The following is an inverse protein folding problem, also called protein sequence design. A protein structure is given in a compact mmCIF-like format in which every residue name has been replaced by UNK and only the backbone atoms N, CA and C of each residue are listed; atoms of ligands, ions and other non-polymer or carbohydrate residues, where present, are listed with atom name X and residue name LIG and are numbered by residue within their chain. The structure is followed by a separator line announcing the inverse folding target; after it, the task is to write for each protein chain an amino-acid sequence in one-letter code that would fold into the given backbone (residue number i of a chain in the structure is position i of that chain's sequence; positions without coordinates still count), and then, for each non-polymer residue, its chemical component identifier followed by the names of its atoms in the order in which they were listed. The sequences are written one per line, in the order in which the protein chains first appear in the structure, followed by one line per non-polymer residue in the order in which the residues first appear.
data_IF_229667961116
#
_entry.id   IF_229667961116
#
_cell.length_a   1.000
_cell.length_b   1.000
_cell.length_c   1.000
_cell.angle_alpha   90.00
_cell.angle_beta   90.00
_cell.angle_gamma   90.00
#
_symmetry.space_group_name_H-M   'P 1'
#
loop_
_entity.id
_entity.type
_entity.pdbx_description
1 polymer ?
#
# COMPACT_ATOMS: atom_id res chain seq x y z
N UNK A 1 -10.15 13.03 -16.78
CA UNK A 1 -9.63 11.74 -17.76
C UNK A 1 -9.01 10.97 -16.99
N UNK A 2 -9.04 9.77 -16.36
CA UNK A 2 -8.30 8.71 -15.80
C UNK A 2 -7.16 8.36 -15.92
N UNK A 3 -6.30 8.78 -16.95
CA UNK A 3 -5.23 8.65 -17.41
C UNK A 3 -4.29 10.12 -17.61
N UNK A 4 -4.09 10.71 -17.02
CA UNK A 4 -3.17 11.77 -17.16
C UNK A 4 -1.92 11.27 -16.60
N UNK A 5 -1.14 11.32 -17.93
CA UNK A 5 0.38 10.79 -18.02
C UNK A 5 1.47 10.96 -16.71
N UNK A 6 0.69 12.48 -16.18
CA UNK A 6 1.45 13.21 -15.07
C UNK A 6 1.25 12.07 -13.60
N UNK A 7 0.52 11.83 -13.28
CA UNK A 7 -0.05 11.62 -12.23
C UNK A 7 1.43 9.96 -11.94
N UNK A 8 1.12 9.53 -13.41
CA UNK A 8 2.18 8.18 -13.49
C UNK A 8 3.44 8.30 -13.57
N UNK A 9 3.93 9.57 -14.61
CA UNK A 9 4.95 9.68 -14.36
C UNK A 9 6.22 10.39 -13.28
N UNK A 10 5.33 11.15 -12.09
CA UNK A 10 5.48 11.34 -10.81
C UNK A 10 5.66 10.28 -10.55
N UNK A 11 4.73 9.04 -10.15
CA UNK A 11 5.19 7.75 -9.12
C UNK A 11 5.98 6.90 -10.16
N UNK A 12 6.53 7.19 -11.07
CA UNK A 12 7.91 6.96 -12.03
C UNK A 12 8.90 7.20 -11.22
N UNK A 13 9.08 8.83 -11.45
CA UNK A 13 9.92 9.73 -10.68
C UNK A 13 10.39 9.16 -9.51
N UNK A 14 9.12 9.32 -8.86
CA UNK A 14 9.26 8.74 -7.12
C UNK A 14 10.13 7.66 -7.05
N UNK A 15 9.52 6.66 -7.99
CA UNK A 15 9.84 5.49 -7.40
C UNK A 15 11.56 5.11 -8.10
N UNK A 16 12.06 6.01 -8.73
CA UNK A 16 13.37 5.98 -9.31
C UNK A 16 14.25 6.61 -8.93
N UNK A 17 13.77 7.83 -7.91
CA UNK A 17 14.44 8.70 -6.80
C UNK A 17 14.78 7.80 -5.88
N UNK A 18 13.77 6.55 -4.95
CA UNK A 18 14.05 5.63 -3.67
C UNK A 18 14.60 4.50 -4.39
N UNK A 19 14.63 3.64 -5.91
CA UNK A 19 15.03 2.42 -5.98
C UNK A 19 15.14 2.25 -7.62
N UNK A 20 16.45 2.54 -7.66
CA UNK A 20 17.03 2.93 -8.91
C UNK A 20 16.77 1.46 -9.85
N UNK A 21 16.29 0.39 -9.49
CA UNK A 21 16.80 -1.03 -10.19
C UNK A 21 14.62 -1.43 -9.95
N UNK A 22 13.88 -0.84 -11.11
CA UNK A 22 12.70 -0.98 -11.37
C UNK A 22 12.95 -2.18 -12.02
N UNK A 23 12.20 -3.25 -11.55
CA UNK A 23 11.53 -4.23 -12.41
C UNK A 23 10.64 -4.20 -13.39
N UNK A 24 10.11 -4.60 -14.48
CA UNK A 24 9.30 -4.78 -15.61
C UNK A 24 7.86 -4.77 -14.51
N UNK A 25 7.82 -5.61 -13.76
CA UNK A 25 6.66 -6.12 -12.71
C UNK A 25 6.34 -4.78 -11.64
N UNK A 26 7.52 -4.34 -11.23
CA UNK A 26 7.28 -2.62 -10.45
C UNK A 26 6.26 -1.83 -11.24
N UNK A 27 6.87 -1.53 -12.46
CA UNK A 27 6.65 -0.65 -13.44
C UNK A 27 4.99 -0.92 -13.47
N UNK A 28 4.72 -2.70 -13.80
CA UNK A 28 3.17 -2.74 -13.73
C UNK A 28 2.59 -2.73 -12.89
N UNK A 29 2.60 -2.34 -11.64
CA UNK A 29 2.19 -2.06 -10.56
C UNK A 29 1.84 -0.53 -10.15
N UNK A 30 2.55 0.07 -11.01
CA UNK A 30 2.71 1.45 -11.01
C UNK A 30 1.12 1.82 -11.77
N UNK A 31 0.35 1.08 -12.34
CA UNK A 31 -0.74 1.19 -13.05
C UNK A 31 -1.83 1.00 -12.01
N UNK A 32 -1.55 0.09 -11.59
CA UNK A 32 -2.92 -0.59 -10.60
C UNK A 32 -2.43 -0.22 -9.09
N UNK A 33 -4.02 0.13 -8.39
CA UNK A 33 -4.02 0.43 -7.02
C UNK A 33 -3.80 1.85 -6.72
N UNK A 34 -3.59 2.36 -5.89
CA UNK A 34 -3.23 3.99 -5.08
C UNK A 34 -2.01 3.48 -4.34
N UNK A 35 -0.84 4.43 -5.18
CA UNK A 35 0.26 4.65 -4.62
C UNK A 35 0.79 5.92 -3.32
N UNK A 36 0.94 5.05 -2.01
CA UNK A 36 1.35 6.05 -0.95
C UNK A 36 2.78 6.21 -0.34
N UNK A 37 3.47 7.15 -0.47
CA UNK A 37 4.53 7.25 0.26
C UNK A 37 4.61 7.83 1.92
N UNK A 38 4.92 6.65 2.69
CA UNK A 38 4.87 6.87 4.05
C UNK A 38 6.19 8.16 4.75
N UNK A 39 6.15 7.83 6.04
CA UNK A 39 7.08 9.03 6.65
C UNK A 39 8.32 8.51 6.87
N UNK A 40 8.52 7.38 7.10
CA UNK A 40 9.81 6.92 7.03
C UNK A 40 10.43 6.57 5.71
N UNK A 41 9.38 6.79 4.43
CA UNK A 41 9.95 7.19 3.09
C UNK A 41 9.76 5.49 2.10
N UNK A 42 8.97 4.65 3.06
CA UNK A 42 8.57 3.19 2.82
C UNK A 42 7.37 3.11 1.61
N UNK A 43 7.30 2.80 0.52
CA UNK A 43 6.34 2.76 -0.33
C UNK A 43 5.21 1.67 0.15
N UNK A 44 3.69 2.42 -0.46
CA UNK A 44 2.69 1.43 0.13
C UNK A 44 1.79 2.05 -1.33
N UNK A 45 1.04 0.50 -1.38
CA UNK A 45 0.15 0.20 -2.39
C UNK A 45 -1.35 -0.14 -1.91
N UNK A 46 -1.95 0.55 -1.98
CA UNK A 46 -3.23 0.46 -1.75
C UNK A 46 -3.86 0.18 -3.07
N UNK A 47 -4.60 -1.60 -3.40
CA UNK A 47 -5.63 -2.07 -4.60
C UNK A 47 -7.10 -1.06 -4.39
N UNK A 48 -7.56 -0.63 -5.09
CA UNK A 48 -8.54 -0.01 -5.37
C UNK A 48 -9.81 -1.15 -5.85
N UNK A 49 -9.97 -2.13 -6.07
CA UNK A 49 -10.95 -3.23 -6.65
C UNK A 49 -10.19 -4.73 -6.70
N UNK A 50 -10.84 -5.40 -6.75
CA UNK A 50 -10.65 -6.62 -6.64
C UNK A 50 -9.63 -7.09 -7.94
N UNK A 51 -10.10 -6.77 -8.66
CA UNK A 51 -8.98 -6.72 -10.25
C UNK A 51 -7.56 -5.88 -9.81
N UNK A 52 -7.29 -4.98 -9.36
CA UNK A 52 -6.22 -4.27 -9.17
C UNK A 52 -5.52 -5.53 -7.86
N UNK A 53 -6.00 -5.68 -7.41
CA UNK A 53 -5.73 -7.11 -5.86
C UNK A 53 -4.65 -8.26 -6.95
N UNK A 54 -5.77 -8.66 -7.64
CA UNK A 54 -5.44 -10.02 -8.81
C UNK A 54 -4.37 -9.45 -9.70
N UNK A 55 -3.66 -8.26 -10.07
CA UNK A 55 -2.99 -7.31 -11.04
C UNK A 55 -1.69 -7.55 -9.69
N UNK A 56 -1.72 -6.86 -8.83
CA UNK A 56 -0.89 -6.84 -8.23
C UNK A 56 -0.67 -7.95 -6.93
N UNK A 57 -0.71 -8.70 -6.92
CA UNK A 57 -0.90 -10.36 -6.00
C UNK A 57 -0.75 -11.13 -7.88
N UNK A 58 -0.56 -10.67 -8.71
CA UNK A 58 0.08 -11.63 -10.18
C UNK A 58 1.51 -11.30 -10.31
N UNK A 59 1.68 -10.25 -9.74
CA UNK A 59 3.34 -9.63 -10.25
C UNK A 59 4.08 -9.66 -9.12
N UNK A 60 5.15 -10.15 -9.25
CA UNK A 60 6.30 -10.83 -8.98
C UNK A 60 7.01 -9.51 -7.70
N UNK A 61 6.24 -8.69 -6.68
CA UNK A 61 6.90 -7.74 -6.18
C UNK A 61 8.06 -8.31 -5.08
N UNK A 62 9.07 -8.89 -5.32
CA UNK A 62 10.24 -9.55 -4.62
C UNK A 62 10.38 -8.02 -3.34
N UNK A 63 10.27 -6.70 -3.78
CA UNK A 63 10.73 -5.62 -2.79
C UNK A 63 9.42 -5.17 -1.62
N UNK A 64 8.35 -5.76 -2.31
CA UNK A 64 7.11 -5.48 -1.41
C UNK A 64 6.24 -6.98 -0.53
N UNK A 65 6.26 -6.18 0.47
CA UNK A 65 5.07 -7.62 1.70
C UNK A 65 3.41 -7.07 1.00
N UNK A 66 2.76 -8.23 1.07
CA UNK A 66 1.16 -8.02 1.36
C UNK A 66 0.51 -7.69 2.61
N UNK A 67 -0.40 -6.58 2.68
CA UNK A 67 -0.68 -6.76 4.22
C UNK A 67 -2.13 -7.41 3.96
N UNK A 68 -2.41 -8.27 5.03
CA UNK A 68 -3.74 -9.34 4.97
C UNK A 68 -3.86 -9.19 6.51
N UNK A 69 -5.59 -9.11 6.83
CA UNK A 69 -6.01 -8.91 7.72
C UNK A 69 -7.10 -9.88 7.99
N UNK A 70 -7.16 -10.97 9.16
CA UNK A 70 -7.96 -11.78 9.50
C UNK A 70 -9.21 -11.29 9.90
N UNK A 71 -10.10 -12.07 8.70
CA UNK A 71 -11.56 -11.70 9.02
C UNK A 71 -12.42 -10.51 8.53
N UNK A 72 -11.39 -9.85 7.54
CA UNK A 72 -12.13 -8.67 6.92
C UNK A 72 -11.93 -8.90 5.31
N UNK A 73 -13.29 -8.32 4.86
CA UNK A 73 -13.38 -7.89 3.39
C UNK A 73 -12.94 -6.47 3.32
N UNK A 74 -11.72 -6.69 2.22
CA UNK A 74 -11.28 -4.99 2.05
C UNK A 74 -10.66 -5.17 1.14
N UNK A 75 -9.73 -4.16 0.46
CA UNK A 75 -9.09 -3.33 0.32
C UNK A 75 -7.27 -4.36 0.55
N UNK A 76 -6.78 -4.90 -0.89
CA UNK A 76 -5.29 -5.33 -0.87
C UNK A 76 -4.10 -4.63 -0.48
N UNK A 77 -3.68 -4.64 0.10
CA UNK A 77 -2.85 -3.20 0.49
C UNK A 77 -0.79 -4.31 0.85
N UNK A 78 -0.42 -3.42 -0.39
CA UNK A 78 1.66 -3.76 -0.07
C UNK A 78 2.39 -2.85 0.30
N UNK A 79 3.19 -2.96 1.20
CA UNK A 79 4.28 -2.38 1.85
C UNK A 79 5.34 -2.79 1.42
N UNK A 80 6.53 -1.75 0.98
CA UNK A 80 7.88 -2.13 1.01
C UNK A 80 8.68 -3.29 2.02
N UNK A 81 9.28 -4.06 1.80
CA UNK A 81 9.97 -4.95 2.81
C UNK A 81 10.72 -4.50 3.80
N UNK A 82 11.54 -3.69 3.22
CA UNK A 82 12.06 -2.46 3.81
C UNK A 82 11.78 -1.73 4.59
N UNK A 83 10.45 -1.27 5.23
CA UNK A 83 9.99 -0.43 5.98
C UNK A 83 10.03 -0.47 7.32
N UNK A 84 10.43 0.74 8.13
CA UNK A 84 10.93 0.56 9.64
C UNK A 84 9.45 0.09 9.97
N UNK A 85 9.82 0.12 11.33
CA UNK A 85 8.54 -0.75 11.99
C UNK A 85 7.21 0.50 12.30
N UNK A 86 7.45 1.72 11.84
CA UNK A 86 6.70 2.90 12.06
C UNK A 86 5.95 2.38 10.84
N UNK A 87 6.59 2.82 9.70
CA UNK A 87 5.62 2.94 8.55
C UNK A 87 5.29 1.16 7.89
N UNK A 88 5.46 0.11 9.01
CA UNK A 88 4.90 -0.98 8.99
C UNK A 88 3.51 -0.86 9.72
N UNK A 89 3.39 -0.48 10.98
CA UNK A 89 2.49 -0.38 11.78
C UNK A 89 1.07 0.71 10.90
N UNK A 90 1.61 2.14 10.69
CA UNK A 90 1.25 3.11 9.59
C UNK A 90 0.88 2.56 8.51
N UNK A 91 1.35 1.90 7.97
CA UNK A 91 0.63 1.30 6.47
C UNK A 91 -0.71 -0.12 7.12
N UNK A 92 -0.21 -0.60 8.23
CA UNK A 92 -1.03 -1.61 8.36
C UNK A 92 -2.21 -0.91 8.72
N UNK A 93 -2.43 0.53 10.02
CA UNK A 93 -3.56 0.98 10.24
C UNK A 93 -4.46 1.58 9.08
N UNK A 94 -2.98 2.19 7.89
CA UNK A 94 -3.87 2.64 6.66
C UNK A 94 -4.63 1.77 5.84
N UNK A 95 -3.97 0.63 5.48
CA UNK A 95 -4.70 -0.57 5.00
C UNK A 95 -6.06 -1.37 5.42
N UNK A 96 -6.27 -0.86 6.73
CA UNK A 96 -7.57 -1.43 7.24
C UNK A 96 -8.22 -0.24 7.72
N UNK A 97 -8.01 0.66 7.73
CA UNK A 97 -9.04 2.36 7.54
C UNK A 97 -9.56 2.14 6.05
N UNK A 98 -8.86 1.57 5.06
CA UNK A 98 -9.28 1.40 3.77
C UNK A 98 -10.67 0.08 3.93
N UNK A 99 -10.33 -0.88 4.88
CA UNK A 99 -11.86 -1.81 5.28
C UNK A 99 -12.76 -1.59 5.29
N UNK A 100 -13.72 -2.89 5.28
CA UNK A 100 -15.06 -2.65 6.28
C UNK A 100 -14.45 -2.86 7.78
N UNK A 101 -13.84 -1.66 8.38
CA UNK A 101 -13.56 -2.03 9.99
C UNK A 101 -14.51 -1.30 11.09
N UNK A 102 -14.07 -1.58 12.21
CA UNK A 102 -15.22 -0.66 13.00
C UNK A 102 -13.77 -0.05 13.72
N UNK A 103 -13.87 1.34 14.94
CA UNK A 103 -12.65 2.38 14.76
C UNK A 103 -12.46 1.71 15.73
N UNK A 104 -13.05 1.06 17.39
CA UNK A 104 -12.23 0.63 18.10
C UNK A 104 -12.13 -1.07 18.47
N UNK A 105 -12.07 -1.48 16.98
CA UNK A 105 -11.97 -3.39 17.07
C UNK A 105 -10.45 -3.15 16.49
N UNK A 106 -9.64 -4.27 17.48
CA UNK A 106 -8.17 -4.43 16.95
C UNK A 106 -8.14 -5.37 16.06
N UNK A 107 -7.53 -5.27 14.61
CA UNK A 107 -7.21 -6.11 13.83
C UNK A 107 -6.40 -6.80 13.63
N UNK A 108 -5.84 -8.11 13.39
CA UNK A 108 -4.43 -8.30 13.11
C UNK A 108 -3.67 -8.14 11.80
N UNK A 109 -3.33 -7.90 11.53
CA UNK A 109 -2.55 -7.45 10.12
C UNK A 109 -1.41 -8.30 10.09
N UNK A 110 -1.49 -9.15 8.99
CA UNK A 110 0.29 -9.98 8.67
C UNK A 110 0.18 -9.54 7.59
N UNK A 111 1.60 -8.98 7.86
CA UNK A 111 2.78 -8.94 6.79
C UNK A 111 3.83 -9.65 6.27
N UNK A 112 3.68 -10.36 5.11
CA UNK A 112 4.77 -11.60 5.30
C UNK A 112 4.71 -12.34 6.83
N UNK A 113 6.12 -12.35 7.10
CA UNK A 113 6.05 -13.03 8.05
C UNK A 113 5.72 -12.61 9.28
N UNK A 114 5.34 -11.05 9.92
CA UNK A 114 5.49 -10.28 10.89
C UNK A 114 3.74 -10.14 10.82
N UNK A 115 3.57 -10.26 12.27
CA UNK A 115 1.74 -10.12 12.58
C UNK A 115 2.07 -8.77 13.39
N UNK A 116 1.01 -7.47 13.34
CA UNK A 116 0.93 -6.59 14.36
C UNK A 116 -0.45 -6.29 14.60
N UNK A 117 -1.02 -6.00 15.45
CA UNK A 117 -2.17 -5.73 15.91
C UNK A 117 -2.50 -4.16 15.63
N UNK A 118 -3.27 -4.00 15.03
CA UNK A 118 -4.01 -2.45 14.41
C UNK A 118 -4.92 -2.00 14.88
N UNK A 119 -5.61 -0.92 15.01
CA UNK A 119 -6.57 -0.06 14.10
C UNK A 119 -6.82 0.78 13.73
N UNK A 120 -7.87 1.05 12.82
CA UNK A 120 -8.23 1.76 12.02
C UNK A 120 -8.18 3.71 12.74
N UNK A 121 -7.76 4.32 11.59
CA UNK A 121 -7.67 5.56 11.83
C UNK A 121 -9.09 6.28 11.84
N UNK A 122 -9.50 7.15 12.84
CA UNK A 122 -10.82 7.55 12.84
C UNK A 122 -11.04 8.59 11.32
N UNK A 123 -9.87 8.70 10.70
CA UNK A 123 -10.19 9.67 9.51
C UNK A 123 -9.73 9.19 8.58
N UNK A 124 -10.37 8.90 7.21
CA UNK A 124 -10.03 8.34 5.75
C UNK A 124 -8.97 9.08 5.38
N UNK A 125 -9.49 10.41 5.52
CA UNK A 125 -8.46 11.40 4.85
C UNK A 125 -6.52 11.46 4.91
N UNK A 126 -6.15 10.97 6.19
CA UNK A 126 -4.60 11.18 6.60
C UNK A 126 -3.88 10.04 5.03
N UNK A 127 -4.81 9.13 4.47
CA UNK A 127 -4.16 8.49 3.37
C UNK A 127 -3.40 9.38 2.41
N UNK A 128 -4.69 10.57 2.02
CA UNK A 128 -4.74 11.10 1.25
C UNK A 128 -3.71 12.38 1.04
N UNK A 129 -2.67 12.90 2.00
CA UNK A 129 -2.17 13.41 2.51
C UNK A 129 -0.76 13.07 1.72
N UNK A 130 -0.37 11.12 2.07
CA UNK A 130 0.58 10.70 1.36
C UNK A 130 0.68 9.91 0.09
N UNK A 131 -0.94 10.36 -0.68
CA UNK A 131 -0.56 10.08 -1.82
C UNK A 131 0.70 10.70 -2.88
N UNK A 132 1.28 10.29 -3.45
CA UNK A 132 1.92 10.36 -4.42
C UNK A 132 1.26 11.42 -5.67
N UNK A 133 1.16 12.48 -6.05
CA UNK A 133 0.81 13.15 -6.55
C UNK A 133 1.68 13.73 -7.47
#
# INVERSE_FOLDING_TARGET
CLYTMEGFSNRIRDFIKFDKNMSEDDLQSLRYGRHLRLLGGAKMIIGRDEKDNAYLEALNLKKMESIKFDDIIGAHSFISKNASKEDLEFGARLAITYCKSEKDKIYRAKIGDKTLDVSPFDNKNIAQTYFIK
#
